data_IF_481693652455
#
_entry.id   IF_481693652455
#
_cell.length_a   1.000
_cell.length_b   1.000
_cell.length_c   1.000
_cell.angle_alpha   90.00
_cell.angle_beta   90.00
_cell.angle_gamma   90.00
#
_symmetry.space_group_name_H-M   'P 1'
#
loop_
_entity.id
_entity.type
_entity.pdbx_description
1 polymer ?
#
# COMPACT_ATOMS: atom_id res chain seq x y z
N UNK A 1 4.63 -7.41 -4.49
CA UNK A 1 3.51 -7.60 -4.97
C UNK A 1 2.50 -5.87 -5.01
N UNK A 2 2.28 -5.62 -3.46
CA UNK A 2 1.69 -4.45 -3.16
C UNK A 2 2.16 -3.20 -3.22
N UNK A 3 3.33 -3.09 -3.90
CA UNK A 3 3.81 -1.61 -4.10
C UNK A 3 3.00 -1.34 -5.77
N UNK A 4 3.21 -2.63 -6.62
CA UNK A 4 2.78 -2.64 -8.00
C UNK A 4 1.25 -2.07 -8.20
N UNK A 5 0.55 -2.49 -6.79
CA UNK A 5 -0.87 -2.76 -6.91
C UNK A 5 -1.24 -1.11 -6.88
N UNK A 6 -0.54 -0.96 -6.02
CA UNK A 6 -1.07 0.78 -5.28
C UNK A 6 -0.41 1.85 -6.32
N UNK A 7 0.50 1.38 -6.92
CA UNK A 7 1.25 2.67 -8.04
C UNK A 7 0.45 2.14 -8.99
N UNK A 8 -0.68 0.92 -9.10
CA UNK A 8 -1.64 0.92 -10.25
C UNK A 8 -2.93 1.81 -10.01
N UNK A 9 -3.43 1.69 -9.13
CA UNK A 9 -4.56 1.73 -8.12
C UNK A 9 -4.42 3.37 -8.64
N UNK A 10 -3.54 4.26 -7.69
CA UNK A 10 -3.29 5.55 -7.43
C UNK A 10 -2.99 6.48 -8.83
N UNK A 11 -2.61 5.31 -10.01
CA UNK A 11 -2.51 6.04 -11.55
C UNK A 11 -4.31 6.47 -12.00
N UNK A 12 -5.19 5.05 -11.61
CA UNK A 12 -6.07 4.88 -12.50
C UNK A 12 -7.33 5.74 -11.67
N UNK A 13 -6.93 5.94 -10.21
CA UNK A 13 -7.81 7.28 -9.24
C UNK A 13 -7.62 8.50 -9.95
N UNK A 14 -6.44 8.60 -10.35
CA UNK A 14 -5.66 9.98 -10.38
C UNK A 14 -6.15 10.25 -11.87
N UNK A 15 -6.08 9.81 -12.41
CA UNK A 15 -6.77 10.25 -14.13
C UNK A 15 -7.86 10.06 -13.99
N UNK A 16 -8.88 9.14 -13.53
CA UNK A 16 -10.33 9.04 -13.19
C UNK A 16 -10.68 10.43 -12.57
N UNK A 17 -10.31 10.79 -11.94
CA UNK A 17 -10.41 12.66 -10.86
C UNK A 17 -10.33 13.27 -11.66
N UNK A 18 -9.54 13.48 -12.76
CA UNK A 18 -9.56 14.35 -13.66
C UNK A 18 -10.66 14.22 -14.56
N UNK A 19 -10.89 12.99 -15.07
CA UNK A 19 -11.98 13.00 -16.07
C UNK A 19 -13.28 12.81 -16.08
N UNK A 20 -13.43 12.35 -14.86
CA UNK A 20 -14.89 12.57 -14.36
C UNK A 20 -15.41 13.65 -14.00
N UNK A 21 -16.80 14.23 -14.38
CA UNK A 21 -17.20 15.53 -14.40
C UNK A 21 -18.93 15.20 -13.04
N UNK A 22 -18.40 15.90 -12.05
CA UNK A 22 -19.54 16.54 -11.25
C UNK A 22 -20.11 17.74 -10.58
N UNK A 23 -21.33 18.09 -10.25
CA UNK A 23 -21.80 19.31 -9.99
C UNK A 23 -20.84 19.83 -10.90
N UNK A 24 -20.94 20.15 -12.32
CA UNK A 24 -20.68 21.07 -13.42
C UNK A 24 -19.06 21.06 -13.02
N UNK A 25 -18.11 20.35 -12.50
CA UNK A 25 -16.75 20.59 -12.97
C UNK A 25 -15.80 19.34 -12.25
N UNK A 26 -14.67 19.23 -12.91
CA UNK A 26 -13.80 17.75 -12.85
C UNK A 26 -14.07 17.06 -11.07
N UNK A 27 -14.02 16.33 -10.93
CA UNK A 27 -13.72 15.59 -9.18
C UNK A 27 -12.54 15.90 -8.73
N UNK A 28 -11.67 15.89 -9.01
CA UNK A 28 -10.39 16.25 -8.96
C UNK A 28 -10.28 17.64 -7.58
N UNK A 29 -11.15 18.31 -8.34
CA UNK A 29 -11.32 19.91 -7.74
C UNK A 29 -11.99 19.52 -6.32
N UNK A 30 -12.80 18.31 -5.78
CA UNK A 30 -13.35 18.38 -4.18
C UNK A 30 -12.34 18.09 -3.37
N UNK A 31 -12.10 18.62 -2.41
CA UNK A 31 -10.71 18.87 -0.98
C UNK A 31 -11.04 17.14 -0.68
N UNK A 32 -11.69 16.32 -0.31
CA UNK A 32 -12.19 14.70 -0.10
C UNK A 32 -11.06 14.07 -1.44
N UNK A 33 -11.38 14.09 -2.95
CA UNK A 33 -11.06 13.88 -3.96
C UNK A 33 -9.08 14.06 -3.84
N UNK A 34 -9.64 14.81 -3.60
CA UNK A 34 -7.91 15.51 -3.41
C UNK A 34 -6.82 15.07 -2.19
N UNK A 35 -7.72 14.60 -1.20
CA UNK A 35 -7.06 14.37 -0.11
C UNK A 35 -7.01 12.83 -0.45
N UNK A 36 -7.47 12.02 -0.81
CA UNK A 36 -7.69 10.61 -1.14
C UNK A 36 -6.29 10.55 -2.23
N UNK A 37 -6.20 10.89 -3.21
CA UNK A 37 -5.16 11.19 -3.96
C UNK A 37 -3.65 11.38 -3.37
N UNK A 38 -3.49 12.23 -2.65
CA UNK A 38 -2.58 13.21 -1.66
C UNK A 38 -2.05 12.11 -0.83
N UNK A 39 -2.71 11.63 0.35
CA UNK A 39 -2.34 10.41 1.28
C UNK A 39 -1.86 9.19 0.21
N UNK A 40 -2.62 8.90 -0.52
CA UNK A 40 -2.35 7.04 -1.49
C UNK A 40 -1.09 7.83 -1.78
N UNK A 41 -0.13 8.93 -2.60
CA UNK A 41 0.72 9.25 -3.02
C UNK A 41 1.97 8.90 -2.41
N UNK A 42 1.97 9.92 -0.87
CA UNK A 42 2.33 9.55 0.21
C UNK A 42 2.97 8.45 0.97
N UNK A 43 1.95 7.49 1.10
CA UNK A 43 1.87 6.08 1.05
C UNK A 43 2.81 5.30 0.22
N UNK A 44 2.38 5.29 -1.02
CA UNK A 44 3.22 5.09 -1.68
C UNK A 44 4.62 4.89 -1.91
N UNK A 45 5.36 5.92 -1.54
CA UNK A 45 6.48 6.61 -2.18
C UNK A 45 6.81 5.81 -0.60
N UNK A 46 6.34 6.27 0.25
CA UNK A 46 6.69 5.55 1.81
C UNK A 46 7.18 4.02 1.56
N UNK A 47 6.11 3.31 1.16
CA UNK A 47 6.32 1.73 0.53
C UNK A 47 7.18 1.40 -0.16
N UNK A 48 7.55 2.61 -1.54
CA UNK A 48 8.66 2.16 -2.28
C UNK A 48 9.94 2.64 -1.64
N UNK A 49 10.05 3.36 -0.43
CA UNK A 49 11.36 3.91 -0.32
C UNK A 49 11.86 2.76 0.74
N UNK A 50 10.89 2.06 1.73
CA UNK A 50 11.04 1.16 2.80
C UNK A 50 11.55 -0.28 2.07
N UNK A 51 10.41 -0.56 0.84
CA UNK A 51 10.78 -1.94 0.34
C UNK A 51 12.64 -1.46 -0.60
N UNK A 52 12.62 -0.53 -1.31
CA UNK A 52 14.19 -0.88 -1.99
C UNK A 52 15.06 -0.28 -0.80
N UNK A 53 14.53 0.05 0.46
CA UNK A 53 15.88 0.35 1.42
C UNK A 53 15.85 -0.75 1.86
N UNK A 54 15.33 -1.78 2.32
CA UNK A 54 15.58 -3.54 2.94
C UNK A 54 16.36 -3.77 2.09
N UNK A 55 15.70 -4.00 0.55
CA UNK A 55 16.21 -4.93 -0.38
C UNK A 55 17.56 -4.34 -1.00
N UNK A 56 18.26 -2.92 -0.53
CA UNK A 56 19.66 -2.85 -0.91
C UNK A 56 20.35 -3.26 0.26
N UNK A 57 19.90 -3.50 1.57
CA UNK A 57 20.64 -3.71 3.07
C UNK A 57 20.59 -5.48 3.20
N UNK A 58 19.67 -5.88 2.57
CA UNK A 58 19.72 -8.00 3.17
C UNK A 58 20.78 -8.22 2.10
N UNK A 59 21.76 -8.95 3.10
CA UNK A 59 22.54 -10.00 2.51
C UNK A 59 21.81 -11.66 2.62
N UNK A 60 21.74 -11.54 1.31
CA UNK A 60 20.90 -12.75 1.01
C UNK A 60 22.10 -14.07 1.38
N UNK A 61 23.20 -14.35 1.72
CA UNK A 61 23.80 -15.13 2.71
C UNK A 61 23.59 -15.56 3.76
N UNK A 62 22.99 -14.44 4.92
CA UNK A 62 23.56 -14.42 6.06
C UNK A 62 21.67 -14.77 6.29
N UNK A 63 21.33 -15.75 7.27
CA UNK A 63 20.15 -14.97 7.74
C UNK A 63 20.01 -14.10 9.01
N UNK A 64 18.99 -14.30 9.38
CA UNK A 64 18.85 -13.38 10.73
C UNK A 64 18.61 -11.61 10.42
N UNK A 65 18.28 -11.39 9.12
CA UNK A 65 17.82 -9.95 8.75
C UNK A 65 16.16 -9.87 8.38
N UNK A 66 15.61 -10.12 9.43
CA UNK A 66 14.38 -10.60 9.17
C UNK A 66 13.24 -9.55 9.71
N UNK A 67 13.95 -8.23 10.63
CA UNK A 67 13.18 -7.19 10.98
C UNK A 67 12.04 -6.08 10.21
N UNK A 68 13.71 -5.81 9.19
CA UNK A 68 12.63 -5.01 7.96
C UNK A 68 11.82 -5.60 6.96
N UNK A 69 12.45 -7.03 7.14
CA UNK A 69 11.59 -7.73 6.12
C UNK A 69 10.01 -7.85 6.44
N UNK A 70 10.01 -8.17 7.15
CA UNK A 70 8.17 -8.21 8.34
C UNK A 70 7.81 -6.97 8.34
N UNK A 71 8.62 -6.10 8.69
CA UNK A 71 8.20 -4.69 8.72
C UNK A 71 7.49 -3.93 7.37
N UNK A 72 8.51 -4.55 6.15
CA UNK A 72 7.84 -4.41 4.78
C UNK A 72 6.46 -4.79 4.16
N UNK A 73 6.69 -6.27 4.68
CA UNK A 73 5.45 -6.59 4.79
C UNK A 73 4.26 -6.37 5.39
N UNK A 74 4.13 -5.99 6.54
CA UNK A 74 3.38 -5.77 7.24
C UNK A 74 2.95 -4.22 6.73
N UNK A 75 3.49 -3.42 6.25
CA UNK A 75 3.29 -2.06 5.71
C UNK A 75 2.89 -2.28 4.40
N UNK A 76 3.35 -3.22 3.80
CA UNK A 76 3.50 -2.76 2.23
C UNK A 76 2.03 -3.37 1.87
N UNK A 77 1.50 -4.61 2.63
CA UNK A 77 0.40 -5.02 2.27
C UNK A 77 -1.00 -4.27 2.50
N UNK A 78 -0.89 -3.68 4.07
CA UNK A 78 -1.86 -3.09 4.34
C UNK A 78 -2.18 -1.76 3.68
N UNK A 79 -0.94 -0.89 3.16
CA UNK A 79 -1.30 0.19 2.28
C UNK A 79 -2.01 -0.05 1.06
N UNK A 80 -1.04 -0.86 0.25
CA UNK A 80 -1.65 -1.15 -1.02
C UNK A 80 -3.77 -1.79 -0.96
N UNK A 81 -3.71 -2.38 0.25
CA UNK A 81 -5.11 -2.43 0.07
C UNK A 81 -6.20 -1.53 0.49
N UNK A 82 -5.23 -0.07 0.93
CA UNK A 82 -6.43 1.00 1.56
C UNK A 82 -6.19 1.64 0.26
N UNK A 83 -4.67 1.96 -0.62
CA UNK A 83 -4.79 2.57 -1.66
C UNK A 83 -5.48 2.42 -2.53
N UNK A 84 -6.20 0.94 -2.85
CA UNK A 84 -6.88 0.50 -3.50
C UNK A 84 -8.75 0.35 -3.38
N UNK A 85 -8.72 0.74 -2.28
CA UNK A 85 -10.20 1.11 -1.76
C UNK A 85 -10.14 2.56 -1.51
N UNK A 86 -9.29 3.60 -1.37
CA UNK A 86 -9.84 5.00 -2.24
C UNK A 86 -9.49 4.72 -3.44
N UNK A 87 -9.27 4.33 -4.02
CA UNK A 87 -9.41 4.27 -5.71
C UNK A 87 -10.93 3.83 -6.25
N UNK A 88 -10.78 2.69 -5.30
CA UNK A 88 -12.66 2.29 -5.77
C UNK A 88 -13.54 3.31 -5.12
N UNK A 89 -13.05 4.18 -3.98
CA UNK A 89 -14.13 5.29 -3.55
C UNK A 89 -14.27 6.60 -4.67
N UNK A 90 -12.92 6.98 -5.25
CA UNK A 90 -13.05 7.69 -6.28
C UNK A 90 -13.71 7.43 -7.37
N UNK A 91 -13.56 6.38 -8.31
CA UNK A 91 -14.20 5.40 -8.71
C UNK A 91 -16.17 5.55 -8.73
N UNK A 92 -16.17 5.49 -7.87
CA UNK A 92 -17.87 5.27 -7.41
C UNK A 92 -17.95 3.60 -7.64
N UNK A 93 -19.35 3.61 -8.34
CA UNK A 93 -20.12 2.35 -8.88
C UNK A 93 -18.60 2.05 -9.71
N UNK A 94 -18.82 2.08 -10.97
CA UNK A 94 -17.36 2.32 -11.91
C UNK A 94 -16.06 1.30 -11.00
N UNK A 95 -15.40 1.65 -9.75
CA UNK A 95 -14.62 1.47 -9.04
C UNK A 95 -14.98 -0.43 -8.44
N UNK A 96 -16.59 -0.29 -8.35
CA UNK A 96 -16.44 -1.58 -8.02
C UNK A 96 -17.07 -3.06 -9.14
N UNK A 97 -17.47 -2.11 -9.93
CA UNK A 97 -17.78 -3.59 -10.98
C UNK A 97 -16.34 -3.28 -11.97
N UNK A 98 -16.33 -4.69 -12.73
CA UNK A 98 -15.56 -5.33 -13.63
C UNK A 98 -14.76 -4.27 -14.44
N UNK A 99 -15.64 -3.34 -15.04
CA UNK A 99 -15.12 -2.31 -16.19
C UNK A 99 -14.29 -1.64 -15.55
N UNK A 100 -13.77 -1.64 -14.24
CA UNK A 100 -12.13 -0.87 -13.87
C UNK A 100 -11.78 -1.90 -13.04
N UNK A 101 -9.97 -1.65 -13.54
CA UNK A 101 -9.68 -3.28 -12.72
C UNK A 101 -9.47 -2.97 -11.34
N UNK A 102 -9.92 -1.74 -10.94
CA UNK A 102 -9.42 -1.67 -9.33
C UNK A 102 -10.22 -2.36 -8.28
N UNK A 103 -11.22 -2.86 -8.65
CA UNK A 103 -11.75 -4.06 -7.52
C UNK A 103 -11.03 -5.16 -7.77
N UNK A 104 -10.29 -5.54 -9.07
CA UNK A 104 -9.95 -6.49 -8.88
C UNK A 104 -8.24 -7.09 -7.83
N UNK A 105 -7.66 -5.47 -8.14
CA UNK A 105 -6.46 -4.84 -7.63
C UNK A 105 -6.35 -5.10 -6.12
N UNK A 106 -7.74 -4.23 -5.43
CA UNK A 106 -8.36 -4.62 -4.19
C UNK A 106 -8.22 -5.81 -3.48
N UNK A 107 -8.91 -6.80 -4.63
CA UNK A 107 -9.20 -8.62 -3.93
C UNK A 107 -7.61 -8.71 -3.75
N UNK A 108 -7.03 -9.12 -4.74
CA UNK A 108 -5.31 -9.12 -5.06
C UNK A 108 -4.49 -8.55 -3.75
N UNK A 109 -4.81 -7.15 -3.57
CA UNK A 109 -4.23 -6.52 -2.02
C UNK A 109 -4.75 -7.40 -1.24
N UNK A 110 -6.02 -7.31 -0.81
CA UNK A 110 -6.22 -7.95 0.74
C UNK A 110 -5.73 -9.41 0.75
N UNK A 111 -5.59 -10.24 -0.33
CA UNK A 111 -5.10 -11.92 0.01
C UNK A 111 -3.48 -11.62 0.85
N UNK A 112 -2.85 -10.36 0.51
CA UNK A 112 -1.54 -10.25 0.68
C UNK A 112 -1.48 -10.07 2.42
N UNK A 113 -3.07 -9.50 2.67
CA UNK A 113 -2.58 -9.53 4.26
C UNK A 113 -2.86 -10.95 5.20
N UNK A 114 -2.85 -12.09 3.97
CA UNK A 114 -3.36 -13.49 4.90
C UNK A 114 -2.48 -14.12 4.33
N UNK A 115 -2.22 -13.91 2.85
CA UNK A 115 -1.00 -15.02 2.06
C UNK A 115 0.87 -14.82 2.49
N UNK A 116 1.71 -15.52 2.85
CA UNK A 116 3.44 -15.66 3.12
C UNK A 116 3.40 -14.98 4.39
N UNK A 117 2.16 -15.15 5.04
CA UNK A 117 2.35 -14.93 6.79
C UNK A 117 1.46 -13.46 6.90
N UNK A 118 0.79 -14.01 7.84
CA UNK A 118 -0.59 -12.72 8.28
C UNK A 118 0.32 -11.59 9.16
N UNK A 119 -0.84 -10.45 8.88
CA UNK A 119 -0.38 -9.36 9.51
C UNK A 119 -0.06 -9.56 10.73
N UNK A 120 -0.66 -10.18 11.91
CA UNK A 120 -0.68 -10.54 13.00
C UNK A 120 0.89 -11.13 13.08
N UNK A 121 1.30 -11.86 12.19
CA UNK A 121 2.07 -12.99 12.11
C UNK A 121 3.62 -11.93 11.83
N UNK A 122 3.58 -10.81 10.89
CA UNK A 122 4.63 -9.96 11.25
C UNK A 122 4.88 -8.96 12.20
N UNK A 123 3.52 -8.76 12.74
CA UNK A 123 3.44 -7.80 14.17
C UNK A 123 3.59 -8.38 15.24
N UNK A 124 3.82 -9.83 15.52
CA UNK A 124 4.11 -11.20 16.19
C UNK A 124 5.85 -11.36 16.06
N UNK A 125 6.16 -11.06 14.92
CA UNK A 125 7.55 -11.26 14.77
C UNK A 125 8.94 -10.22 14.95
N UNK A 126 8.16 -8.66 14.61
CA UNK A 126 8.42 -7.41 14.59
C UNK A 126 9.16 -7.04 16.24
N UNK A 127 7.70 -7.67 17.22
CA UNK A 127 7.58 -7.19 18.21
C UNK A 127 9.02 -8.16 19.12
N UNK A 128 9.25 -9.55 18.82
CA UNK A 128 10.25 -10.77 19.31
C UNK A 128 11.09 -9.91 18.90
N UNK A 129 11.20 -9.52 17.62
CA UNK A 129 13.02 -9.50 17.11
C UNK A 129 13.33 -7.80 17.96
N UNK A 130 12.44 -6.74 18.22
CA UNK A 130 12.70 -5.66 19.22
C UNK A 130 12.87 -5.75 20.41
N UNK A 131 12.74 -7.23 21.03
CA UNK A 131 12.64 -7.26 22.31
C UNK A 131 13.99 -8.12 22.63
N UNK A 132 14.85 -9.13 21.61
CA UNK A 132 15.53 -9.37 21.07
C UNK A 132 16.94 -8.56 20.98
N UNK A 133 16.63 -7.51 20.42
CA UNK A 133 17.74 -6.26 20.02
C UNK A 133 16.99 -5.04 20.19
N UNK A 134 16.60 -4.24 21.47
CA UNK A 134 16.07 -3.34 21.57
C UNK A 134 16.66 -2.24 21.22
N UNK A 135 18.42 -1.96 21.04
CA UNK A 135 18.68 -0.70 20.49
C UNK A 135 18.30 -0.78 18.71
N UNK A 136 17.97 -1.68 17.91
CA UNK A 136 17.60 -1.99 16.50
C UNK A 136 17.01 -0.55 16.26
N UNK A 137 16.32 -0.06 17.21
CA UNK A 137 15.32 1.02 16.48
C UNK A 137 16.27 2.37 16.96
N UNK A 138 17.16 2.63 17.40
CA UNK A 138 18.56 3.77 17.01
C UNK A 138 19.84 3.80 15.63
N UNK A 139 19.14 2.32 14.94
CA UNK A 139 20.67 2.35 13.81
C UNK A 139 19.83 3.55 12.44
#
# INVERSE_FOLDING_TARGET
MGLGIARRSLHIMNQYATDRQAFGRSIREFGQIQRHIGESWAEYRAMRAYIYDTARTLDLSKGGQRLDSDGVKLYATTRAKEIADRAIQVLGGYGYVAEYVVERLWRDAKLLEIGGGTVESHQKNVTRDLNQDPDAVLR
#
